data_IF_840515935868
#
_entry.id   IF_840515935868
#
_cell.length_a   1.000
_cell.length_b   1.000
_cell.length_c   1.000
_cell.angle_alpha   90.00
_cell.angle_beta   90.00
_cell.angle_gamma   90.00
#
_symmetry.space_group_name_H-M   'P 1'
#
loop_
_entity.id
_entity.type
_entity.pdbx_description
1 polymer ?
#
# COMPACT_ATOMS: atom_id res chain seq x y z
N UNK A 1 9.63 7.89 -9.14
CA UNK A 1 9.93 7.42 -10.46
C UNK A 1 10.21 8.57 -11.57
N UNK A 2 9.34 9.36 -12.24
CA UNK A 2 9.94 10.01 -13.09
C UNK A 2 11.14 11.45 -12.17
N UNK A 3 10.27 11.94 -11.34
CA UNK A 3 10.94 12.87 -10.68
C UNK A 3 12.65 12.54 -10.41
N UNK A 4 12.83 11.24 -10.49
CA UNK A 4 14.43 10.35 -10.24
C UNK A 4 14.71 10.41 -11.88
N UNK A 5 14.43 11.08 -12.92
CA UNK A 5 14.67 10.33 -14.06
C UNK A 5 14.13 9.08 -14.92
N UNK A 6 13.42 8.59 -14.18
CA UNK A 6 12.73 7.75 -15.25
C UNK A 6 11.66 8.53 -16.51
N UNK A 7 11.78 7.80 -17.67
CA UNK A 7 10.83 7.70 -18.25
C UNK A 7 9.45 7.49 -17.98
N UNK A 8 8.47 8.48 -18.73
CA UNK A 8 7.14 8.27 -17.40
C UNK A 8 6.68 6.72 -18.24
N UNK A 9 6.36 6.56 -19.24
CA UNK A 9 6.24 5.14 -19.74
C UNK A 9 6.76 4.04 -18.41
N UNK A 10 8.32 4.06 -18.64
CA UNK A 10 8.63 3.11 -17.90
C UNK A 10 8.18 2.88 -16.17
N UNK A 11 8.40 4.62 -15.90
CA UNK A 11 7.77 4.51 -14.19
C UNK A 11 6.21 4.15 -13.71
N UNK A 12 5.44 4.29 -15.04
CA UNK A 12 3.86 3.52 -15.51
C UNK A 12 3.67 2.37 -14.86
N UNK A 13 4.81 1.74 -15.76
CA UNK A 13 4.66 -0.15 -15.78
C UNK A 13 5.38 -0.55 -14.54
N UNK A 14 6.10 0.21 -13.62
CA UNK A 14 7.12 -0.07 -12.98
C UNK A 14 6.20 0.32 -11.67
N UNK A 15 5.15 1.12 -11.24
CA UNK A 15 4.47 1.52 -10.15
C UNK A 15 3.25 0.51 -10.30
N UNK A 16 2.52 0.09 -11.49
CA UNK A 16 1.47 -0.33 -12.10
C UNK A 16 1.71 -2.13 -11.49
N UNK A 17 3.07 -2.79 -12.09
CA UNK A 17 3.08 -4.13 -11.34
C UNK A 17 3.85 -4.40 -10.23
N UNK A 18 4.44 -2.99 -9.77
CA UNK A 18 4.54 -3.07 -8.18
C UNK A 18 3.55 -3.17 -7.32
N UNK A 19 2.52 -2.54 -7.36
CA UNK A 19 1.10 -2.36 -6.82
C UNK A 19 0.50 -3.67 -7.08
N UNK A 20 0.48 -3.80 -8.75
CA UNK A 20 -0.50 -5.09 -8.55
C UNK A 20 0.69 -6.82 -7.72
N UNK A 21 1.63 -6.71 -7.80
CA UNK A 21 2.62 -8.00 -7.46
C UNK A 21 2.11 -7.52 -5.38
N UNK A 22 2.11 -6.67 -4.76
CA UNK A 22 1.89 -6.26 -3.41
C UNK A 22 0.85 -6.58 -3.33
N UNK A 23 -0.55 -6.51 -3.81
CA UNK A 23 -1.79 -6.47 -4.03
C UNK A 23 -1.83 -8.40 -4.11
N UNK A 24 -1.54 -9.16 -4.60
CA UNK A 24 -1.01 -10.11 -4.97
C UNK A 24 -0.61 -11.31 -4.03
N UNK A 25 -0.01 -10.85 -3.48
CA UNK A 25 0.98 -11.49 -2.42
C UNK A 25 0.16 -10.79 -0.56
N UNK A 26 -0.51 -9.94 -0.77
CA UNK A 26 -1.36 -10.18 0.28
C UNK A 26 -2.79 -10.97 0.27
N UNK A 27 -3.14 -11.30 -1.15
CA UNK A 27 -4.28 -12.11 -1.43
C UNK A 27 -3.76 -13.94 -1.50
N UNK A 28 -2.68 -13.93 -1.52
CA UNK A 28 -2.28 -15.40 -1.68
C UNK A 28 -1.57 -15.96 -0.19
N UNK A 29 -2.36 -17.48 -0.13
CA UNK A 29 -1.60 -18.22 1.35
C UNK A 29 -0.33 -18.47 1.15
N UNK A 30 0.53 -18.59 2.11
CA UNK A 30 1.81 -18.73 2.19
C UNK A 30 2.78 -18.28 1.80
N UNK A 31 2.25 -16.74 1.50
CA UNK A 31 3.30 -15.65 0.47
C UNK A 31 4.29 -14.88 1.41
N UNK A 32 3.67 -15.38 2.87
CA UNK A 32 4.52 -14.50 3.96
C UNK A 32 5.36 -15.72 4.75
N UNK A 33 5.64 -17.01 4.20
CA UNK A 33 5.70 -17.82 4.60
C UNK A 33 5.43 -18.89 5.38
N UNK A 34 3.79 -18.53 6.39
CA UNK A 34 2.83 -19.36 6.76
C UNK A 34 2.13 -19.76 5.43
N UNK A 35 2.12 -21.18 5.47
CA UNK A 35 1.56 -22.06 4.76
C UNK A 35 -0.40 -22.28 5.13
N UNK A 36 -0.11 -22.49 6.42
CA UNK A 36 -1.65 -22.60 7.21
C UNK A 36 -2.51 -21.47 7.73
N UNK A 37 -2.40 -20.14 7.03
CA UNK A 37 -2.97 -18.67 7.09
C UNK A 37 -2.82 -17.58 6.48
N UNK A 38 -3.84 -17.03 6.30
CA UNK A 38 -3.71 -15.81 5.67
C UNK A 38 -2.73 -15.06 5.71
N UNK A 39 -2.14 -14.18 4.49
CA UNK A 39 -0.99 -13.40 4.78
C UNK A 39 -0.80 -12.47 5.74
N UNK A 40 0.03 -12.09 6.15
CA UNK A 40 0.07 -11.08 7.58
C UNK A 40 0.93 -9.87 7.14
N UNK A 41 0.47 -8.77 6.66
CA UNK A 41 0.86 -7.63 6.12
C UNK A 41 2.45 -7.12 6.55
N UNK A 42 2.70 -7.22 7.94
CA UNK A 42 3.67 -7.17 8.50
C UNK A 42 5.12 -7.75 8.49
N UNK A 43 4.91 -8.93 8.23
CA UNK A 43 5.63 -9.84 7.87
C UNK A 43 5.84 -9.98 6.50
N UNK A 44 4.89 -9.49 5.29
CA UNK A 44 5.40 -9.03 4.19
C UNK A 44 6.16 -7.83 4.22
N UNK A 45 6.11 -7.09 4.86
CA UNK A 45 6.62 -5.60 4.65
C UNK A 45 8.08 -5.99 5.41
N UNK A 46 8.11 -6.55 6.47
CA UNK A 46 9.52 -7.45 7.33
C UNK A 46 10.53 -7.82 6.00
N UNK A 47 9.77 -8.91 5.46
CA UNK A 47 10.77 -9.52 4.24
C UNK A 47 11.30 -8.52 3.57
N UNK A 48 10.84 -7.69 3.02
CA UNK A 48 11.67 -6.71 1.95
C UNK A 48 11.89 -5.22 2.66
N UNK A 49 12.17 -4.98 4.24
CA UNK A 49 12.87 -4.27 4.59
C UNK A 49 13.91 -4.65 6.20
N UNK A 50 15.17 -4.48 5.37
CA UNK A 50 16.49 -4.25 5.78
C UNK A 50 16.74 -3.36 6.43
N UNK A 51 17.17 -3.42 7.56
CA UNK A 51 17.50 -2.28 8.90
C UNK A 51 18.64 -1.51 8.38
N UNK A 52 18.30 -0.26 8.53
CA UNK A 52 19.45 0.69 7.72
C UNK A 52 18.93 0.87 6.32
N UNK A 53 18.02 0.24 5.25
CA UNK A 53 18.01 -0.18 4.18
C UNK A 53 17.22 1.04 3.57
N UNK A 54 17.10 0.96 1.77
CA UNK A 54 16.65 1.66 1.20
C UNK A 54 15.28 1.76 1.88
N UNK A 55 14.16 1.20 1.73
CA UNK A 55 13.08 0.31 2.30
C UNK A 55 12.58 1.40 3.25
N UNK A 56 13.44 1.19 4.38
CA UNK A 56 13.18 1.22 5.93
C UNK A 56 13.18 3.04 5.49
N UNK A 57 14.25 3.67 5.08
CA UNK A 57 14.24 5.16 5.12
C UNK A 57 13.01 5.80 4.47
N UNK A 58 12.48 5.11 2.85
CA UNK A 58 11.33 5.11 2.37
C UNK A 58 10.06 5.28 3.31
N UNK A 59 9.57 4.13 4.10
CA UNK A 59 8.93 3.81 5.23
C UNK A 59 8.80 4.95 6.15
N UNK A 60 10.51 5.40 6.87
CA UNK A 60 10.51 6.65 7.73
C UNK A 60 10.02 7.87 7.08
N UNK A 61 10.18 8.51 5.99
CA UNK A 61 9.49 9.10 5.18
C UNK A 61 7.64 9.06 4.86
N UNK A 62 7.31 8.03 4.55
CA UNK A 62 6.14 8.35 4.39
C UNK A 62 5.21 8.08 6.05
N UNK A 63 5.78 7.44 6.58
CA UNK A 63 5.17 7.81 8.19
C UNK A 63 4.87 9.04 8.51
N UNK A 64 6.54 9.78 8.57
CA UNK A 64 6.78 10.76 8.87
C UNK A 64 5.66 12.16 8.14
N UNK A 65 5.24 11.73 6.63
CA UNK A 65 4.07 12.14 5.91
C UNK A 65 2.65 12.14 6.62
N UNK A 66 2.45 10.75 7.57
CA UNK A 66 1.51 10.59 7.93
C UNK A 66 0.79 9.95 6.95
N UNK A 67 0.95 9.11 6.40
CA UNK A 67 0.15 8.32 5.26
C UNK A 67 -0.55 7.41 6.07
N UNK A 68 -0.38 6.80 6.97
CA UNK A 68 -1.42 5.60 7.74
C UNK A 68 -2.72 6.56 7.92
N UNK A 69 -2.59 7.43 9.24
CA UNK A 69 -3.80 8.20 9.57
C UNK A 69 -5.13 9.20 7.89
N UNK A 70 -4.18 9.51 7.26
CA UNK A 70 -4.41 9.93 5.99
C UNK A 70 -5.26 9.08 5.06
N UNK A 71 -4.63 8.23 5.10
CA UNK A 71 -5.35 6.19 4.40
C UNK A 71 -7.31 6.30 5.17
N UNK A 72 -6.37 6.48 6.40
CA UNK A 72 -7.70 6.08 7.34
C UNK A 72 -8.75 6.87 7.22
N UNK A 73 -8.36 8.24 7.06
CA UNK A 73 -9.48 9.23 7.01
C UNK A 73 -10.29 9.55 5.65
N UNK A 74 -9.86 9.10 4.90
CA UNK A 74 -10.06 9.03 3.51
C UNK A 74 -11.13 8.06 2.98
N UNK A 75 -10.65 6.64 4.20
CA UNK A 75 -12.22 6.09 4.02
C UNK A 75 -13.12 6.19 5.04
N UNK A 76 -12.48 6.71 5.61
CA UNK A 76 -14.05 7.42 6.58
C UNK A 76 -14.78 8.31 6.10
N UNK A 77 -14.29 9.44 5.06
CA UNK A 77 -14.95 10.09 4.50
C UNK A 77 -15.50 9.66 3.17
N UNK A 78 -15.50 8.41 2.38
CA UNK A 78 -15.73 7.86 1.37
C UNK A 78 -17.12 7.73 2.19
N UNK A 79 -16.69 6.74 3.24
CA UNK A 79 -17.87 6.22 4.22
C UNK A 79 -19.72 7.37 4.62
N UNK A 80 -18.73 8.50 5.06
CA UNK A 80 -20.03 9.21 5.41
C UNK A 80 -20.38 9.71 3.88
N UNK A 81 -19.61 9.90 3.04
CA UNK A 81 -20.40 10.26 1.45
C UNK A 81 -21.12 9.66 1.00
N UNK A 82 -20.63 8.15 0.94
CA UNK A 82 -21.87 6.99 0.94
C UNK A 82 -23.21 7.10 1.27
N UNK A 83 -22.86 7.37 2.68
CA UNK A 83 -24.38 7.59 3.75
C UNK A 83 -25.05 8.37 3.60
N UNK A 84 -24.22 9.83 3.40
CA UNK A 84 -25.47 10.88 3.02
C UNK A 84 -25.94 11.08 1.49
N UNK A 85 -25.16 9.99 0.40
CA UNK A 85 -26.32 9.72 -0.93
C UNK A 85 -27.12 8.93 -0.40
N UNK A 86 -27.34 7.69 0.46
CA UNK A 86 -27.94 6.76 0.45
C UNK A 86 -29.03 7.32 1.17
N UNK A 87 -29.07 8.14 2.01
CA UNK A 87 -30.01 9.23 2.80
C UNK A 87 -30.75 10.04 1.33
N UNK A 88 -29.97 10.83 0.88
CA UNK A 88 -30.15 11.32 -0.44
C UNK A 88 -31.64 11.11 -1.78
N UNK A 89 -31.20 9.92 -1.98
CA UNK A 89 -31.38 8.94 -3.10
C UNK A 89 -32.04 7.87 -2.87
N UNK A 90 -32.14 7.31 -1.73
CA UNK A 90 -32.84 5.90 -1.36
C UNK A 90 -33.70 6.28 -0.39
#
# INVERSE_FOLDING_TARGET
GVALGLARPVATELVTATVEGAGGLLTTPGSDGREDAAPHHGLLREAVTSPGGTTAAALASLEADGLRPAAARAVAAARDRSVALGRQYG
#
